data_IF_233816033101
#
_entry.id   IF_233816033101
#
_cell.length_a   1.000
_cell.length_b   1.000
_cell.length_c   1.000
_cell.angle_alpha   90.00
_cell.angle_beta   90.00
_cell.angle_gamma   90.00
#
_symmetry.space_group_name_H-M   'P 1'
#
loop_
_entity.id
_entity.type
_entity.pdbx_description
1 polymer ?
#
# COMPACT_ATOMS: atom_id res chain seq x y z
N UNK A 1 -6.86 55.60 -64.71
CA UNK A 1 -6.52 55.17 -66.02
C UNK A 1 -6.22 53.55 -65.98
N UNK A 2 -6.44 53.15 -66.64
CA UNK A 2 -6.57 51.93 -68.30
C UNK A 2 -5.58 50.72 -67.35
N UNK A 3 -5.78 50.04 -67.95
CA UNK A 3 -6.65 49.31 -69.46
C UNK A 3 -6.89 47.97 -69.07
N UNK A 4 -7.68 47.15 -69.24
CA UNK A 4 -8.15 45.83 -70.22
C UNK A 4 -6.96 45.06 -70.67
N UNK A 5 -6.83 43.52 -70.28
CA UNK A 5 -6.70 42.63 -71.14
C UNK A 5 -7.19 41.20 -70.93
N UNK A 6 -7.98 40.76 -71.37
CA UNK A 6 -8.51 39.72 -71.66
C UNK A 6 -7.66 38.94 -73.22
N UNK A 7 -7.65 37.71 -72.54
CA UNK A 7 -7.03 36.74 -73.56
C UNK A 7 -7.29 35.31 -73.48
N UNK A 8 -7.98 34.56 -73.73
CA UNK A 8 -7.97 33.27 -74.02
C UNK A 8 -7.17 31.88 -73.60
N UNK A 9 -7.73 31.24 -73.17
CA UNK A 9 -8.27 30.14 -73.11
C UNK A 9 -7.13 28.90 -74.04
N UNK A 10 -7.06 27.89 -73.39
CA UNK A 10 -6.94 26.71 -73.97
C UNK A 10 -6.73 25.16 -72.90
N UNK A 11 -8.30 24.67 -73.03
CA UNK A 11 -8.17 23.51 -72.19
C UNK A 11 -7.28 22.40 -72.28
N UNK A 12 -6.09 21.52 -71.65
CA UNK A 12 -5.70 20.60 -71.98
C UNK A 12 -6.25 18.99 -70.55
N UNK A 13 -7.45 18.80 -71.22
CA UNK A 13 -7.64 17.60 -69.90
C UNK A 13 -6.63 16.72 -69.76
N UNK A 14 -5.77 16.45 -68.35
CA UNK A 14 -5.37 15.20 -68.72
C UNK A 14 -5.94 14.75 -67.15
N UNK A 15 -5.86 13.48 -67.51
CA UNK A 15 -6.84 12.60 -67.03
C UNK A 15 -5.79 11.59 -66.17
N UNK A 16 -5.68 12.28 -65.04
CA UNK A 16 -4.79 11.24 -63.61
C UNK A 16 -5.22 10.54 -63.14
N UNK A 17 -5.04 9.26 -63.58
CA UNK A 17 -5.70 8.47 -63.27
C UNK A 17 -5.18 8.29 -61.53
N UNK A 18 -6.04 8.33 -60.19
CA UNK A 18 -5.69 8.57 -59.03
C UNK A 18 -5.72 6.76 -58.69
N UNK A 19 -4.36 6.44 -58.80
CA UNK A 19 -4.36 5.34 -58.32
C UNK A 19 -4.78 4.82 -56.51
N UNK A 20 -5.76 4.65 -56.07
CA UNK A 20 -5.95 4.82 -54.57
C UNK A 20 -5.67 3.31 -54.08
N UNK A 21 -4.12 4.02 -53.51
CA UNK A 21 -4.18 2.72 -52.77
C UNK A 21 -4.96 2.19 -51.33
N UNK A 22 -5.55 1.09 -51.14
CA UNK A 22 -5.58 0.93 -49.89
C UNK A 22 -4.48 1.57 -49.15
N UNK A 23 -4.57 2.37 -47.99
CA UNK A 23 -4.21 2.33 -46.53
C UNK A 23 -4.44 1.14 -45.98
N UNK A 24 -4.16 0.15 -45.91
CA UNK A 24 -4.25 -0.82 -44.66
C UNK A 24 -3.81 -0.23 -43.43
N UNK A 25 -5.26 0.48 -42.78
CA UNK A 25 -5.24 0.73 -41.47
C UNK A 25 -4.82 -0.36 -40.60
N UNK A 26 -3.00 -0.40 -40.14
CA UNK A 26 -2.66 -0.80 -39.16
C UNK A 26 -3.75 -1.06 -38.10
N UNK A 27 -4.42 -1.62 -37.50
CA UNK A 27 -5.10 -2.30 -36.21
C UNK A 27 -3.76 -1.88 -35.26
N UNK A 28 -3.66 -0.35 -34.80
CA UNK A 28 -3.35 -0.09 -33.77
C UNK A 28 -3.36 -0.76 -32.45
N UNK A 29 -3.50 -1.76 -32.16
CA UNK A 29 -4.06 -2.60 -31.04
C UNK A 29 -4.41 -1.46 -29.57
N UNK A 30 -5.55 -0.89 -29.47
CA UNK A 30 -6.01 0.03 -28.54
C UNK A 30 -6.02 -0.80 -27.55
N UNK A 31 -4.58 -0.72 -26.74
CA UNK A 31 -4.32 -0.97 -25.38
C UNK A 31 -5.26 -0.36 -24.79
N UNK A 32 -6.42 -1.15 -24.91
CA UNK A 32 -7.28 -0.98 -23.85
C UNK A 32 -6.99 -1.35 -22.20
N UNK A 33 -6.73 -0.17 -21.59
CA UNK A 33 -6.45 -0.01 -20.06
C UNK A 33 -7.24 -0.95 -19.39
N UNK A 34 -7.06 -2.20 -19.49
CA UNK A 34 -6.84 -3.50 -18.94
C UNK A 34 -7.41 -3.11 -17.37
N UNK A 35 -8.12 -2.52 -16.24
CA UNK A 35 -8.10 -2.38 -15.09
C UNK A 35 -7.56 -3.13 -13.96
N UNK A 36 -5.73 -3.14 -14.12
CA UNK A 36 -5.11 -3.61 -13.63
C UNK A 36 -5.31 -3.48 -12.10
N UNK A 37 -6.27 -4.43 -11.30
CA UNK A 37 -6.75 -4.16 -10.24
C UNK A 37 -5.22 -4.21 -9.35
N UNK A 38 -4.42 -3.50 -9.13
CA UNK A 38 -3.94 -3.58 -8.07
C UNK A 38 -3.84 -4.03 -6.91
N UNK A 39 -3.40 -5.30 -6.16
CA UNK A 39 -3.46 -5.73 -5.63
C UNK A 39 -2.72 -5.25 -4.30
N UNK A 40 -3.61 -4.27 -3.39
CA UNK A 40 -2.93 -3.21 -2.60
C UNK A 40 -2.35 -3.95 -1.55
N UNK A 41 -2.46 -5.04 -1.24
CA UNK A 41 -2.22 -6.01 0.01
C UNK A 41 -0.60 -6.15 -0.14
N UNK A 42 -0.37 -6.69 -1.47
CA UNK A 42 0.94 -6.72 -1.88
C UNK A 42 1.68 -5.69 -2.00
N UNK A 43 0.94 -4.60 -2.52
CA UNK A 43 1.70 -3.54 -2.35
C UNK A 43 1.86 -2.81 -1.07
N UNK A 44 1.32 -2.58 -0.30
CA UNK A 44 1.46 -2.60 0.86
C UNK A 44 2.99 -3.30 1.88
N UNK A 45 2.86 -4.74 1.66
CA UNK A 45 4.08 -5.43 1.89
C UNK A 45 5.07 -5.07 1.30
N UNK A 46 5.38 -4.58 -0.42
CA UNK A 46 6.47 -4.14 -0.71
C UNK A 46 7.08 -2.76 -0.49
N UNK A 47 6.25 -1.88 0.09
CA UNK A 47 6.19 -1.09 0.84
C UNK A 47 6.76 -1.06 1.79
N UNK A 48 6.16 -1.96 3.08
CA UNK A 48 6.98 -2.27 4.13
C UNK A 48 8.41 -3.16 3.73
N UNK A 49 8.69 -3.93 2.98
CA UNK A 49 10.03 -4.29 2.99
C UNK A 49 10.72 -3.07 2.28
N UNK A 50 10.37 -2.38 1.69
CA UNK A 50 11.32 -1.12 1.30
C UNK A 50 11.36 0.05 2.54
N UNK A 51 10.59 0.03 3.51
CA UNK A 51 10.78 1.06 4.54
C UNK A 51 9.70 2.21 4.21
N UNK A 52 9.15 2.46 3.11
CA UNK A 52 8.21 2.96 2.76
C UNK A 52 6.76 3.19 3.34
N UNK A 53 6.80 4.07 4.67
CA UNK A 53 5.68 3.52 5.56
C UNK A 53 4.66 4.49 4.98
N UNK A 54 4.60 5.32 4.57
CA UNK A 54 3.95 6.11 3.99
C UNK A 54 2.68 5.55 2.93
N UNK A 55 3.54 4.91 2.19
CA UNK A 55 3.09 4.06 0.96
C UNK A 55 2.32 2.49 1.42
N UNK A 56 2.84 2.11 2.37
CA UNK A 56 2.71 1.04 3.50
C UNK A 56 0.92 1.85 3.85
N UNK A 57 1.39 2.35 4.78
CA UNK A 57 -0.31 3.01 5.36
C UNK A 57 -1.52 3.60 4.27
N UNK A 58 -1.02 3.96 3.18
CA UNK A 58 -1.75 4.49 1.70
C UNK A 58 -1.99 3.19 1.20
N UNK A 59 -1.91 2.43 1.29
CA UNK A 59 -2.29 0.88 0.85
C UNK A 59 -3.12 0.19 1.73
N UNK A 60 -2.04 -0.02 2.92
CA UNK A 60 -3.57 -0.96 3.53
C UNK A 60 -4.49 -0.28 4.48
N UNK A 61 -4.53 0.88 4.37
CA UNK A 61 -5.87 1.57 3.88
C UNK A 61 -6.38 1.56 3.61
N UNK A 62 -6.81 0.97 1.75
CA UNK A 62 -7.32 0.56 0.96
C UNK A 62 -8.14 -0.98 1.47
N UNK A 63 -7.10 -1.79 1.66
CA UNK A 63 -6.57 -2.93 1.58
C UNK A 63 -8.38 -2.77 3.11
N UNK A 64 -8.25 -1.97 3.83
CA UNK A 64 -9.29 -2.35 5.29
C UNK A 64 -10.41 -1.55 5.31
N UNK A 65 -10.44 -0.66 4.08
CA UNK A 65 -11.85 -0.06 3.46
C UNK A 65 -12.46 -0.96 3.04
N UNK A 66 -12.07 -1.84 1.45
CA UNK A 66 -12.55 -2.90 0.87
C UNK A 66 -13.17 -4.03 1.56
N UNK A 67 -12.25 -4.13 2.94
CA UNK A 67 -12.27 -5.60 3.74
C UNK A 67 -12.10 -5.38 4.61
N UNK A 68 -13.11 -5.04 5.82
CA UNK A 68 -13.19 -4.23 6.70
C UNK A 68 -12.76 -5.27 7.94
N UNK A 69 -12.75 -6.79 7.64
CA UNK A 69 -12.40 -8.09 8.59
C UNK A 69 -11.45 -8.47 8.63
N UNK A 70 -10.19 -7.60 7.68
CA UNK A 70 -8.92 -8.62 7.82
C UNK A 70 -8.26 -8.03 8.26
N UNK A 71 -7.99 -8.81 10.00
CA UNK A 71 -7.01 -8.91 10.81
C UNK A 71 -6.06 -8.70 10.41
N UNK A 72 -5.30 -9.40 9.06
CA UNK A 72 -3.64 -9.12 9.07
C UNK A 72 -3.40 -7.87 8.37
N UNK A 73 -4.12 -7.10 7.43
CA UNK A 73 -4.24 -5.88 7.10
C UNK A 73 -4.70 -4.85 7.98
N UNK A 74 -5.02 -4.88 9.21
CA UNK A 74 -5.43 -3.74 10.03
C UNK A 74 -4.10 -4.12 11.01
N UNK A 75 -3.59 -5.09 11.64
CA UNK A 75 -2.24 -5.68 12.00
C UNK A 75 -1.26 -4.69 11.29
N UNK A 76 -0.63 -5.06 9.70
CA UNK A 76 -0.19 -4.23 8.65
C UNK A 76 -0.21 -2.70 9.11
N UNK A 77 -1.29 -1.99 9.05
CA UNK A 77 -1.60 -0.51 9.12
C UNK A 77 -1.19 -0.31 10.56
N UNK A 78 -1.20 -1.08 11.20
CA UNK A 78 -0.87 -0.63 12.91
C UNK A 78 0.45 -0.58 13.12
N UNK A 79 1.53 -1.47 11.98
CA UNK A 79 2.84 -1.65 12.23
C UNK A 79 3.64 -0.75 11.25
N UNK A 80 2.50 0.07 10.31
CA UNK A 80 3.34 1.32 9.30
C UNK A 80 2.91 2.42 9.77
N UNK A 81 1.95 2.72 10.73
CA UNK A 81 1.43 3.74 11.53
C UNK A 81 2.64 3.62 12.81
N UNK A 82 3.24 2.66 13.38
CA UNK A 82 4.31 2.57 14.26
C UNK A 82 5.42 3.12 14.06
N UNK A 83 5.70 2.45 12.52
CA UNK A 83 7.08 2.61 12.22
C UNK A 83 7.38 4.28 11.82
N UNK A 84 5.75 4.83 11.85
CA UNK A 84 5.87 6.31 11.26
C UNK A 84 5.83 7.14 12.81
N UNK A 85 5.78 6.55 14.16
CA UNK A 85 5.81 7.13 15.43
C UNK A 85 4.47 7.39 15.82
N UNK A 86 3.39 6.88 14.77
CA UNK A 86 2.00 7.39 15.14
C UNK A 86 1.05 6.33 15.98
N UNK A 87 1.94 6.63 17.48
CA UNK A 87 1.43 5.12 18.26
C UNK A 87 -0.39 5.45 18.39
N UNK A 88 -1.14 6.07 18.16
CA UNK A 88 -2.50 6.38 18.46
C UNK A 88 -2.96 5.71 17.45
N UNK A 89 -2.96 6.36 16.37
CA UNK A 89 -2.83 5.57 15.06
C UNK A 89 -2.47 4.11 14.97
N UNK A 90 -1.54 3.33 15.66
CA UNK A 90 -1.15 2.32 15.39
C UNK A 90 -2.06 1.65 16.25
N UNK A 91 -2.09 1.57 17.84
CA UNK A 91 -2.81 0.94 18.74
C UNK A 91 -4.34 1.03 18.22
N UNK A 92 -4.83 1.91 17.99
CA UNK A 92 -6.27 1.28 16.94
C UNK A 92 -6.53 0.60 15.92
N UNK A 93 -5.22 0.09 15.14
CA UNK A 93 -5.37 -0.17 14.06
C UNK A 93 -5.36 -1.81 15.06
N UNK A 94 -4.26 -1.71 15.58
CA UNK A 94 -4.10 -2.93 16.19
C UNK A 94 -4.92 -4.19 17.45
N UNK A 95 -6.24 -2.56 17.61
CA UNK A 95 -6.76 -2.92 18.41
C UNK A 95 -8.19 -3.58 17.54
N UNK A 96 -8.19 -2.98 16.31
CA UNK A 96 -9.12 -3.84 15.39
C UNK A 96 -8.91 -4.83 14.79
N UNK A 97 -7.59 -4.97 14.52
CA UNK A 97 -7.12 -6.72 14.71
C UNK A 97 -7.45 -7.46 15.24
N UNK A 98 -7.05 -7.36 16.68
CA UNK A 98 -7.54 -8.21 17.63
C UNK A 98 -8.95 -8.65 18.18
N UNK A 99 -9.60 -7.26 17.85
CA UNK A 99 -11.32 -7.75 17.60
C UNK A 99 -12.13 -8.70 16.95
N UNK A 100 -10.81 -8.22 15.44
CA UNK A 100 -11.39 -9.65 14.64
C UNK A 100 -10.99 -10.96 14.82
N UNK A 101 -9.41 -10.98 15.16
CA UNK A 101 -8.75 -12.23 15.88
C UNK A 101 -8.42 -11.82 17.03
N UNK A 102 -8.77 -12.67 18.42
CA UNK A 102 -8.02 -12.00 19.05
C UNK A 102 -6.59 -13.01 19.76
N UNK A 103 -6.78 -13.82 18.89
CA UNK A 103 -5.36 -14.57 19.14
C UNK A 103 -4.33 -14.50 17.98
N UNK A 104 -4.50 -13.46 17.36
CA UNK A 104 -3.86 -12.74 16.20
C UNK A 104 -1.96 -12.05 16.70
N UNK A 105 -1.26 -13.32 16.76
CA UNK A 105 0.05 -13.14 17.59
C UNK A 105 1.05 -12.16 16.83
N UNK A 106 0.81 -11.40 15.56
CA UNK A 106 1.60 -10.32 14.99
C UNK A 106 0.93 -9.00 15.88
N UNK A 107 -0.26 -8.84 15.96
CA UNK A 107 -1.06 -7.34 16.87
C UNK A 107 -0.89 -7.59 18.12
N UNK A 108 -0.73 -8.96 18.78
CA UNK A 108 -0.22 -8.74 20.17
C UNK A 108 1.29 -8.61 20.44
N UNK A 109 2.12 -8.75 19.90
CA UNK A 109 3.68 -8.61 19.85
C UNK A 109 3.98 -7.33 19.01
N UNK A 110 3.11 -6.34 18.22
CA UNK A 110 3.45 -5.20 17.78
C UNK A 110 2.67 -4.61 18.49
N UNK A 111 1.70 -4.26 19.12
CA UNK A 111 0.95 -3.49 20.15
C UNK A 111 1.59 -3.72 21.54
N UNK A 112 2.21 -4.70 22.00
CA UNK A 112 3.54 -4.73 22.92
C UNK A 112 4.61 -4.30 22.81
N UNK A 113 5.53 -4.04 21.43
CA UNK A 113 6.00 -3.49 20.91
C UNK A 113 6.09 -1.89 21.00
N UNK A 114 4.92 -1.22 20.66
CA UNK A 114 4.22 -0.35 21.05
C UNK A 114 4.15 0.59 22.07
N UNK A 115 3.64 -0.44 22.90
CA UNK A 115 3.75 -0.01 24.62
C UNK A 115 4.83 0.54 25.05
N UNK A 116 5.77 -0.51 24.61
CA UNK A 116 7.17 -0.75 25.29
C UNK A 116 7.68 0.99 24.56
N UNK A 117 7.58 1.33 23.56
CA UNK A 117 8.01 2.66 23.01
C UNK A 117 6.98 3.70 23.58
N UNK A 118 6.22 4.05 23.96
CA UNK A 118 4.98 4.98 24.60
C UNK A 118 5.48 4.50 26.40
N UNK A 119 6.12 3.54 26.92
CA UNK A 119 7.12 3.85 28.01
C UNK A 119 5.66 3.42 28.92
N UNK A 120 4.57 2.23 28.34
CA UNK A 120 3.50 1.42 29.05
C UNK A 120 3.54 -0.03 28.96
N UNK A 121 5.14 -0.28 29.99
CA UNK A 121 4.76 -1.62 29.79
C UNK A 121 4.02 -2.13 30.61
N UNK A 122 3.28 -2.41 31.37
CA UNK A 122 2.60 -2.70 32.13
C UNK A 122 1.51 -3.49 31.06
N UNK A 123 1.23 -2.97 29.89
CA UNK A 123 0.47 -3.01 28.56
C UNK A 123 0.59 -4.00 27.81
N UNK A 124 2.55 -4.00 27.77
CA UNK A 124 3.19 -5.06 27.01
C UNK A 124 3.48 -6.18 27.81
N UNK A 125 3.46 -6.25 28.82
CA UNK A 125 3.19 -7.22 29.67
C UNK A 125 1.94 -8.14 29.48
N UNK A 126 0.96 -7.27 29.58
CA UNK A 126 -0.51 -7.97 29.58
C UNK A 126 -0.69 -8.71 27.59
N UNK A 127 -0.49 -8.03 26.54
CA UNK A 127 0.02 -8.78 25.42
C UNK A 127 0.76 -9.69 25.66
N UNK A 128 1.77 -9.65 26.23
CA UNK A 128 3.29 -11.03 26.40
C UNK A 128 2.18 -12.24 27.30
N UNK A 129 1.64 -11.83 28.06
CA UNK A 129 0.92 -13.29 28.61
C UNK A 129 -0.09 -13.74 27.94
N UNK A 130 -1.40 -13.06 27.15
CA UNK A 130 -1.37 -13.25 25.71
C UNK A 130 -1.30 -14.16 25.23
N UNK A 131 -0.13 -13.74 24.33
CA UNK A 131 1.01 -14.94 23.60
C UNK A 131 1.22 -16.23 24.06
N UNK A 132 1.84 -15.73 25.34
CA UNK A 132 1.89 -17.38 26.17
C UNK A 132 1.44 -18.30 25.98
N UNK A 133 -0.30 -18.05 26.30
CA UNK A 133 -1.66 -18.91 26.60
C UNK A 133 -1.42 -19.55 24.94
N UNK A 134 -1.21 -18.49 23.75
CA UNK A 134 -1.79 -18.55 22.76
C UNK A 134 -0.32 -19.70 21.59
N UNK A 135 0.94 -18.74 22.11
CA UNK A 135 1.79 -19.89 21.38
C UNK A 135 3.07 -19.36 22.02
N UNK A 136 3.47 -20.61 23.52
CA UNK A 136 4.96 -20.33 24.59
C UNK A 136 5.96 -20.14 23.37
N UNK A 137 6.12 -20.80 22.25
CA UNK A 137 7.62 -21.07 21.73
C UNK A 137 7.70 -20.03 20.50
N UNK A 138 6.51 -19.44 20.05
CA UNK A 138 6.80 -18.67 18.65
C UNK A 138 7.46 -17.72 18.66
N UNK A 139 7.73 -17.17 17.61
CA UNK A 139 8.63 -15.87 17.36
C UNK A 139 8.33 -14.85 18.13
N UNK A 140 6.74 -14.54 17.78
CA UNK A 140 6.04 -13.49 18.58
C UNK A 140 6.30 -13.20 20.04
N UNK A 141 6.06 -14.39 20.88
CA UNK A 141 6.30 -14.50 22.19
C UNK A 141 7.90 -14.51 22.64
N UNK A 142 8.87 -14.74 21.82
CA UNK A 142 9.61 -14.50 22.24
C UNK A 142 10.77 -13.05 21.83
N UNK A 143 10.59 -12.55 20.80
CA UNK A 143 10.63 -11.49 20.74
C UNK A 143 10.21 -10.43 21.57
N UNK A 144 8.58 -10.49 22.12
CA UNK A 144 8.00 -9.57 22.71
C UNK A 144 8.71 -9.87 24.38
N UNK A 145 9.15 -11.44 24.46
CA UNK A 145 9.57 -11.15 26.19
C UNK A 145 10.96 -11.17 26.08
N UNK A 146 11.54 -10.98 24.87
CA UNK A 146 12.96 -10.42 25.31
C UNK A 146 13.06 -8.79 25.28
N UNK A 147 12.11 -7.90 24.49
CA UNK A 147 11.97 -6.76 24.65
C UNK A 147 11.39 -6.13 26.33
N UNK A 148 10.09 -6.82 26.80
CA UNK A 148 9.92 -6.61 28.18
C UNK A 148 11.02 -6.67 28.93
N UNK A 149 12.03 -7.90 28.74
CA UNK A 149 13.01 -8.17 29.56
C UNK A 149 14.16 -6.91 29.44
N UNK A 150 14.62 -6.32 28.29
CA UNK A 150 14.85 -5.52 27.99
C UNK A 150 14.80 -3.92 28.00
N UNK A 151 14.07 -3.80 28.61
CA UNK A 151 13.30 -2.64 28.48
C UNK A 151 13.56 -1.70 29.52
N UNK A 152 14.24 -0.80 29.10
CA UNK A 152 14.38 0.76 30.71
C UNK A 152 13.50 1.93 30.22
N UNK A 153 13.28 2.40 31.05
CA UNK A 153 11.95 3.61 31.56
C UNK A 153 12.76 4.73 30.75
N UNK A 154 12.64 5.53 29.72
CA UNK A 154 13.20 6.76 29.07
C UNK A 154 14.23 6.67 27.86
N UNK A 155 14.55 4.92 27.91
CA UNK A 155 15.16 4.55 26.69
C UNK A 155 14.73 4.46 25.45
N UNK A 156 15.36 5.58 24.31
CA UNK A 156 14.95 5.15 22.88
C UNK A 156 15.17 3.73 22.49
N UNK A 157 14.06 2.75 22.26
CA UNK A 157 14.16 1.27 21.74
C UNK A 157 14.10 1.90 20.49
N UNK A 158 15.37 1.14 19.69
CA UNK A 158 15.88 1.05 18.25
C UNK A 158 15.14 -0.18 17.89
N UNK A 159 14.31 -0.72 17.80
CA UNK A 159 13.44 -1.97 16.99
C UNK A 159 13.19 -1.88 15.78
N UNK A 160 13.68 -1.41 14.29
CA UNK A 160 13.87 -1.39 12.97
C UNK A 160 15.00 -2.12 12.69
#
# INVERSE_FOLDING_TARGET
MQKFNLSRLIALSLLSLALANPVLAADTPTMTEENVKIDEYAAGQKAIAAKNWTLAVSSFKKVVADNPKNADAHNLLGYSHRALGKFDDAFAAYDKALAIDPKHKGALEYSGMGYLKTNQKAKAEAQLAKLKVICASCSETASLAKAVAEFKPGAVISTY
#
